data_IF_633838205048
#
_entry.id   IF_633838205048
#
_cell.length_a   1.000
_cell.length_b   1.000
_cell.length_c   1.000
_cell.angle_alpha   90.00
_cell.angle_beta   90.00
_cell.angle_gamma   90.00
#
_symmetry.space_group_name_H-M   'P 1'
#
loop_
_entity.id
_entity.type
_entity.pdbx_description
1 polymer ?
#
# COMPACT_ATOMS: atom_id res chain seq x y z
N UNK A 1 -13.31 41.53 17.42
CA UNK A 1 -14.73 41.40 18.36
C UNK A 1 -16.08 41.10 17.37
N UNK A 2 -16.38 41.59 15.91
CA UNK A 2 -17.55 41.13 15.14
C UNK A 2 -17.27 39.79 15.02
N UNK A 3 -16.51 38.83 14.64
CA UNK A 3 -16.60 37.90 14.31
C UNK A 3 -17.01 36.68 15.79
N UNK A 4 -16.05 37.37 17.10
CA UNK A 4 -16.18 36.47 17.94
C UNK A 4 -17.55 36.57 18.74
N UNK A 5 -18.26 37.68 18.32
CA UNK A 5 -19.92 37.78 18.88
C UNK A 5 -20.38 36.99 17.67
N UNK A 6 -20.47 36.92 16.47
CA UNK A 6 -21.07 35.88 15.40
C UNK A 6 -21.09 34.28 16.03
N UNK A 7 -19.70 34.02 16.30
CA UNK A 7 -19.15 32.76 16.33
C UNK A 7 -19.78 32.09 17.25
N UNK A 8 -19.59 33.00 18.82
CA UNK A 8 -21.07 32.70 19.93
C UNK A 8 -22.18 32.71 19.57
N UNK A 9 -22.83 33.12 18.34
CA UNK A 9 -24.22 33.35 18.25
C UNK A 9 -24.75 31.52 17.97
N UNK A 10 -25.56 30.65 19.21
CA UNK A 10 -25.95 29.56 19.36
C UNK A 10 -26.70 28.84 17.77
N UNK A 11 -27.57 30.09 17.05
CA UNK A 11 -27.98 29.97 15.73
C UNK A 11 -27.16 30.46 14.45
N UNK A 12 -26.19 30.58 14.48
CA UNK A 12 -25.14 30.97 13.68
C UNK A 12 -25.43 29.95 12.42
N UNK A 13 -25.35 30.33 11.35
CA UNK A 13 -25.61 29.31 9.97
C UNK A 13 -24.41 28.93 9.54
N UNK A 14 -24.46 27.36 9.55
CA UNK A 14 -23.52 26.90 9.58
C UNK A 14 -22.36 27.43 8.31
N UNK A 15 -22.94 27.92 7.54
CA UNK A 15 -21.99 28.67 5.73
C UNK A 15 -21.74 29.80 6.46
N UNK A 16 -21.80 30.58 7.27
CA UNK A 16 -21.33 31.85 8.29
C UNK A 16 -20.19 31.28 9.37
N UNK A 17 -20.54 29.86 9.93
CA UNK A 17 -19.17 29.19 10.82
C UNK A 17 -18.00 28.74 9.81
N UNK A 18 -18.36 28.01 8.65
CA UNK A 18 -17.63 27.83 7.63
C UNK A 18 -16.71 28.83 7.10
N UNK A 19 -17.33 29.89 6.84
CA UNK A 19 -16.93 31.46 6.23
C UNK A 19 -16.07 32.03 7.46
N UNK A 20 -16.03 31.81 8.94
CA UNK A 20 -15.18 32.10 9.51
C UNK A 20 -13.73 31.58 9.92
N UNK A 21 -14.50 30.24 9.97
CA UNK A 21 -13.18 29.05 9.92
C UNK A 21 -12.20 29.59 8.78
N UNK A 22 -12.72 29.48 7.85
CA UNK A 22 -12.10 29.73 6.49
C UNK A 22 -11.29 31.66 6.19
N UNK A 23 -11.80 32.19 7.14
CA UNK A 23 -11.23 33.30 7.48
C UNK A 23 -9.76 33.26 8.65
N UNK A 24 -10.31 32.49 9.73
CA UNK A 24 -9.24 32.19 10.77
C UNK A 24 -8.15 32.14 10.57
N UNK A 25 -7.86 31.46 9.59
CA UNK A 25 -6.50 30.90 8.53
C UNK A 25 -5.97 32.07 8.43
N UNK A 26 -5.72 33.33 8.32
CA UNK A 26 -5.12 34.51 7.98
C UNK A 26 -5.15 35.32 9.15
N UNK A 27 -5.25 34.96 10.73
CA UNK A 27 -5.12 35.72 11.45
C UNK A 27 -4.78 34.89 12.28
N UNK A 28 -3.89 33.57 12.40
CA UNK A 28 -3.08 32.05 13.10
C UNK A 28 -2.21 33.35 14.46
N UNK A 29 -2.02 34.28 13.97
CA UNK A 29 -1.49 35.26 15.23
C UNK A 29 -2.58 34.90 16.36
N UNK A 30 -4.04 35.73 16.23
CA UNK A 30 -4.96 35.65 17.21
C UNK A 30 -5.00 34.10 17.89
N UNK A 31 -5.05 34.04 18.82
CA UNK A 31 -5.61 33.28 20.12
C UNK A 31 -7.23 32.43 19.93
N UNK A 32 -8.12 33.84 19.74
CA UNK A 32 -9.61 33.59 19.14
C UNK A 32 -9.79 32.23 17.84
N UNK A 33 -8.80 33.05 16.87
CA UNK A 33 -8.83 32.29 15.45
C UNK A 33 -8.60 30.61 15.83
N UNK A 34 -7.85 30.54 16.85
CA UNK A 34 -7.27 29.18 17.15
C UNK A 34 -8.56 28.20 18.32
N UNK A 35 -9.00 28.86 18.55
CA UNK A 35 -10.12 28.71 18.97
C UNK A 35 -11.10 27.98 18.37
N UNK A 36 -11.89 28.71 17.21
CA UNK A 36 -12.91 28.38 16.46
C UNK A 36 -12.17 27.34 15.90
N UNK A 37 -11.08 27.47 15.24
CA UNK A 37 -10.67 26.39 14.52
C UNK A 37 -10.75 24.75 14.92
N UNK A 38 -10.35 25.21 16.27
CA UNK A 38 -10.34 23.96 17.26
C UNK A 38 -11.54 23.29 17.96
N UNK A 39 -12.89 24.69 18.07
CA UNK A 39 -14.42 24.18 18.04
C UNK A 39 -14.84 23.48 16.40
N UNK A 40 -14.37 24.16 15.35
CA UNK A 40 -14.84 23.63 14.12
C UNK A 40 -14.35 22.01 14.21
N UNK A 41 -13.33 21.51 14.62
CA UNK A 41 -12.89 20.43 14.35
C UNK A 41 -14.24 19.08 15.19
N UNK A 42 -15.01 19.54 15.42
CA UNK A 42 -15.87 18.80 16.69
C UNK A 42 -17.54 18.99 15.69
N UNK A 43 -17.60 19.83 14.99
CA UNK A 43 -18.88 20.65 14.38
C UNK A 43 -18.71 19.98 12.88
N UNK A 44 -19.29 18.40 12.50
CA UNK A 44 -19.61 17.94 11.26
C UNK A 44 -19.67 18.68 10.16
N UNK A 45 -20.62 19.83 10.45
CA UNK A 45 -20.99 20.36 8.93
C UNK A 45 -20.08 21.86 8.41
N UNK A 46 -18.81 21.95 9.86
CA UNK A 46 -17.86 22.67 9.76
C UNK A 46 -16.62 22.40 9.70
N UNK A 47 -15.96 20.96 9.94
CA UNK A 47 -15.12 20.53 9.99
C UNK A 47 -14.12 20.42 8.55
N UNK A 48 -14.84 20.27 7.82
CA UNK A 48 -14.73 20.51 6.38
C UNK A 48 -14.09 21.76 6.07
N UNK A 49 -14.25 22.62 6.36
CA UNK A 49 -13.70 23.90 6.58
C UNK A 49 -12.31 23.65 6.96
N UNK A 50 -11.57 23.00 7.83
CA UNK A 50 -10.73 23.25 8.55
C UNK A 50 -9.72 22.34 7.27
N UNK A 51 -10.14 21.29 7.03
CA UNK A 51 -9.29 20.30 6.45
C UNK A 51 -9.15 21.09 4.60
N UNK A 52 -9.89 21.82 4.38
CA UNK A 52 -9.65 22.78 2.83
C UNK A 52 -8.02 23.33 3.27
N UNK A 53 -7.52 23.37 4.17
CA UNK A 53 -6.01 24.57 3.98
C UNK A 53 -5.11 23.71 3.42
N UNK A 54 -4.16 24.39 2.59
CA UNK A 54 -3.24 23.39 2.28
C UNK A 54 -1.82 24.29 2.81
N UNK A 55 -0.98 23.07 2.89
CA UNK A 55 -0.02 23.58 4.60
C UNK A 55 0.80 24.86 3.62
N UNK A 56 0.85 24.81 2.38
CA UNK A 56 1.57 26.12 1.63
C UNK A 56 1.21 27.42 2.12
N UNK A 57 -0.46 27.31 2.36
CA UNK A 57 -0.87 28.75 2.53
C UNK A 57 -0.71 28.91 4.50
N UNK A 58 -0.09 28.54 5.05
CA UNK A 58 -0.42 28.52 6.25
C UNK A 58 1.10 28.62 6.58
N UNK A 59 1.40 29.72 7.24
CA UNK A 59 2.80 30.06 7.86
C UNK A 59 3.18 28.92 8.52
N UNK A 60 4.63 28.91 8.29
CA UNK A 60 5.34 27.62 8.59
C UNK A 60 5.63 27.15 10.50
N UNK A 61 5.58 28.59 11.16
CA UNK A 61 5.71 28.37 12.25
C UNK A 61 4.55 27.81 12.83
N UNK A 62 3.14 27.70 12.24
CA UNK A 62 1.40 27.25 12.84
C UNK A 62 1.32 25.67 11.89
N UNK A 63 2.21 25.09 11.07
CA UNK A 63 2.26 23.99 10.26
C UNK A 63 1.69 23.22 11.22
N UNK A 64 2.68 23.05 12.13
CA UNK A 64 2.80 21.58 13.01
C UNK A 64 1.28 21.52 13.81
N UNK A 65 0.92 22.82 14.57
CA UNK A 65 -0.17 23.36 15.03
C UNK A 65 -1.51 22.93 14.39
N UNK A 66 -1.58 23.51 13.34
CA UNK A 66 -2.65 23.32 12.40
C UNK A 66 -2.94 21.59 11.58
N UNK A 67 -1.72 20.90 11.52
CA UNK A 67 -1.47 19.89 11.25
C UNK A 67 -2.46 18.77 12.20
N UNK A 68 -2.43 19.27 13.72
CA UNK A 68 -3.05 18.31 14.78
C UNK A 68 -4.38 18.31 14.35
N UNK A 69 -4.89 20.04 13.77
CA UNK A 69 -6.09 20.15 14.04
C UNK A 69 -7.16 18.63 12.88
N UNK A 70 -6.42 19.06 11.49
CA UNK A 70 -6.32 17.79 10.70
C UNK A 70 -6.15 16.29 11.02
N UNK A 71 -5.22 16.00 12.00
CA UNK A 71 -5.67 15.03 12.14
C UNK A 71 -6.69 14.52 13.46
N UNK A 72 -7.12 15.35 14.13
CA UNK A 72 -8.26 15.74 15.18
C UNK A 72 -9.62 15.50 14.38
N UNK A 73 -9.90 15.80 13.22
CA UNK A 73 -10.68 15.24 12.03
C UNK A 73 -10.78 14.06 11.82
N UNK A 74 -9.44 14.15 11.65
CA UNK A 74 -9.48 12.35 11.06
C UNK A 74 -9.88 11.06 11.67
N UNK A 75 -9.46 11.85 13.70
CA UNK A 75 -9.77 10.88 14.49
C UNK A 75 -11.60 11.14 14.74
N UNK A 76 -12.66 11.72 14.22
CA UNK A 76 -13.50 11.89 14.43
C UNK A 76 -14.36 11.10 14.70
N UNK A 77 -15.54 10.86 15.33
CA UNK A 77 -16.68 9.82 15.70
C UNK A 77 -17.28 9.59 14.28
N UNK A 78 -17.40 10.64 13.78
CA UNK A 78 -18.45 11.05 12.79
C UNK A 78 -17.62 10.35 11.84
N UNK A 79 -18.47 9.06 10.65
CA UNK A 79 -17.69 8.73 9.72
C UNK A 79 -17.01 9.60 8.58
N UNK A 80 -18.51 10.69 8.19
CA UNK A 80 -17.95 11.14 7.33
C UNK A 80 -16.89 12.44 7.12
N UNK A 81 -17.05 12.74 8.29
CA UNK A 81 -16.56 14.19 9.06
C UNK A 81 -14.07 13.11 9.24
N UNK A 82 -14.01 11.84 9.69
CA UNK A 82 -13.36 11.29 9.81
C UNK A 82 -12.74 11.20 8.09
N UNK A 83 -13.64 10.93 7.19
CA UNK A 83 -13.17 10.39 5.64
C UNK A 83 -12.54 11.80 5.46
N UNK A 84 -13.06 12.95 5.80
CA UNK A 84 -12.51 14.52 5.11
C UNK A 84 -10.85 14.58 5.76
N UNK A 85 -10.84 14.63 6.97
CA UNK A 85 -9.60 14.62 7.70
C UNK A 85 -8.80 13.25 6.75
N UNK A 86 -8.90 12.39 6.77
CA UNK A 86 -8.07 11.52 6.23
C UNK A 86 -7.62 11.40 5.22
N UNK A 87 -8.62 12.10 3.82
CA UNK A 87 -8.46 12.39 2.52
C UNK A 87 -6.84 13.85 2.80
N UNK A 88 -7.15 14.65 3.85
CA UNK A 88 -6.51 15.87 3.28
C UNK A 88 -5.18 15.62 4.49
N UNK A 89 -5.01 14.54 5.70
CA UNK A 89 -3.78 14.23 6.40
C UNK A 89 -2.63 14.17 5.56
N UNK A 90 -2.37 13.77 4.13
CA UNK A 90 -1.25 13.17 3.85
C UNK A 90 -0.52 14.29 3.76
N UNK A 91 -1.12 15.36 3.13
CA UNK A 91 -0.03 17.03 2.79
C UNK A 91 0.38 17.02 3.93
N UNK A 92 -0.54 17.15 4.97
CA UNK A 92 0.19 17.53 6.21
C UNK A 92 0.83 16.55 7.08
N UNK A 93 1.26 15.51 6.67
CA UNK A 93 2.38 14.50 7.30
C UNK A 93 3.73 14.56 7.84
N UNK A 94 4.13 15.93 6.86
CA UNK A 94 5.48 16.31 7.32
C UNK A 94 5.86 17.37 8.64
N UNK A 95 4.79 17.59 9.08
CA UNK A 95 4.40 18.56 10.06
C UNK A 95 3.79 17.90 11.62
N UNK A 96 2.92 16.65 10.89
CA UNK A 96 2.24 16.07 12.42
C UNK A 96 2.84 14.39 12.65
N UNK A 97 3.89 14.73 13.25
CA UNK A 97 4.79 13.35 13.98
C UNK A 97 3.85 12.59 14.59
N UNK A 98 2.69 12.87 15.19
CA UNK A 98 2.05 11.94 15.97
C UNK A 98 0.64 11.12 15.27
N UNK A 99 0.76 11.83 13.69
CA UNK A 99 -0.12 10.97 12.96
C UNK A 99 -0.30 10.07 12.48
N UNK A 100 0.95 9.18 11.80
CA UNK A 100 1.28 7.75 11.61
C UNK A 100 0.90 7.10 12.62
N UNK A 101 1.05 7.63 14.40
CA UNK A 101 0.58 6.32 14.98
C UNK A 101 -0.59 6.71 15.48
N UNK A 102 -1.54 7.81 14.89
CA UNK A 102 -2.82 7.78 15.33
C UNK A 102 -3.82 6.88 14.64
N UNK A 103 -2.93 6.72 13.24
CA UNK A 103 -3.73 6.32 12.13
C UNK A 103 -3.63 4.33 12.18
N UNK A 104 -2.76 4.10 12.61
CA UNK A 104 -1.99 3.07 12.97
C UNK A 104 -2.91 2.12 13.51
N UNK A 105 -3.14 3.17 15.18
CA UNK A 105 -3.89 2.38 16.35
C UNK A 105 -5.61 2.38 15.33
N UNK A 106 -5.98 3.47 15.12
CA UNK A 106 -7.32 4.01 14.04
C UNK A 106 -7.73 2.28 13.17
N UNK A 107 -6.20 1.64 12.43
CA UNK A 107 -6.31 1.17 11.39
C UNK A 107 -6.30 -0.72 11.98
N UNK A 108 -5.47 -1.04 13.57
CA UNK A 108 -5.77 -1.86 14.16
C UNK A 108 -6.87 -1.99 15.21
N UNK A 109 -7.73 -0.97 15.35
CA UNK A 109 -9.34 -1.11 16.03
C UNK A 109 -9.56 -1.80 15.08
N UNK A 110 -10.21 -2.98 15.29
CA UNK A 110 -11.16 -3.88 14.63
C UNK A 110 -12.86 -3.32 14.74
N UNK A 111 -13.04 -2.82 15.68
CA UNK A 111 -14.27 -1.78 15.98
C UNK A 111 -14.67 -0.47 14.61
N UNK A 112 -13.32 0.15 14.39
CA UNK A 112 -13.60 0.65 13.59
C UNK A 112 -13.77 0.84 11.94
N UNK A 113 -15.03 0.07 11.29
CA UNK A 113 -14.99 -0.32 10.30
C UNK A 113 -15.04 0.59 9.29
N UNK A 114 -15.82 1.89 9.05
CA UNK A 114 -16.39 2.64 7.96
C UNK A 114 -14.88 3.54 7.91
N UNK A 115 -13.78 3.70 8.13
CA UNK A 115 -12.84 4.72 8.65
C UNK A 115 -11.08 3.86 8.34
N UNK A 116 -10.90 2.57 8.47
CA UNK A 116 -9.91 1.85 8.46
C UNK A 116 -9.21 1.82 7.02
N UNK A 117 -9.68 1.69 5.69
CA UNK A 117 -9.73 1.89 4.55
C UNK A 117 -9.05 3.06 4.44
N UNK A 118 -9.63 4.36 4.56
CA UNK A 118 -9.04 5.94 4.14
C UNK A 118 -7.70 5.92 5.16
N UNK A 119 -7.69 5.57 6.50
CA UNK A 119 -6.75 5.67 7.12
C UNK A 119 -5.64 4.76 7.13
N UNK A 120 -5.61 3.39 5.60
CA UNK A 120 -4.66 2.90 5.52
C UNK A 120 -4.29 3.60 3.75
N UNK A 121 -5.13 4.26 3.41
CA UNK A 121 -4.75 5.02 2.17
C UNK A 121 -3.66 6.30 2.47
N UNK A 122 -4.42 6.60 3.49
CA UNK A 122 -3.99 7.95 4.16
C UNK A 122 -2.04 8.46 4.83
N UNK A 123 -1.93 6.92 5.41
CA UNK A 123 -0.35 6.59 5.88
C UNK A 123 0.30 5.82 4.49
N UNK A 124 0.05 5.08 3.49
CA UNK A 124 0.72 4.80 2.22
C UNK A 124 1.08 6.09 1.51
N UNK A 125 0.07 6.88 1.33
CA UNK A 125 0.14 8.36 0.75
C UNK A 125 1.06 9.34 1.74
N UNK A 126 1.46 9.21 3.25
CA UNK A 126 2.10 10.11 4.06
C UNK A 126 3.35 9.49 3.66
N UNK A 127 3.54 8.43 3.66
CA UNK A 127 5.08 7.34 2.93
C UNK A 127 5.45 7.81 1.55
N UNK A 128 4.55 7.62 0.99
CA UNK A 128 5.07 8.31 -0.17
C UNK A 128 5.51 9.58 -0.85
N UNK A 129 4.87 10.59 0.25
CA UNK A 129 5.33 11.92 -0.08
C UNK A 129 6.43 12.46 1.64
N UNK A 130 6.80 11.82 2.04
CA UNK A 130 7.80 11.85 3.41
C UNK A 130 9.05 11.22 3.02
N UNK A 131 9.03 10.44 2.18
CA UNK A 131 10.20 9.16 1.85
C UNK A 131 10.13 8.20 2.75
N UNK A 132 9.42 8.17 4.20
CA UNK A 132 9.41 7.54 5.27
C UNK A 132 8.58 6.29 5.36
N UNK A 133 9.29 5.21 5.38
CA UNK A 133 8.42 4.08 5.25
C UNK A 133 8.34 3.30 6.46
N UNK A 134 8.98 3.76 7.77
CA UNK A 134 8.82 3.23 9.54
C UNK A 134 7.04 2.54 9.33
N UNK A 135 5.68 3.51 9.45
CA UNK A 135 4.43 3.68 9.26
C UNK A 135 3.79 2.51 8.89
N UNK A 136 4.96 1.74 7.53
CA UNK A 136 4.29 0.26 7.02
C UNK A 136 4.77 -0.66 7.83
N UNK A 137 5.80 -0.76 8.21
CA UNK A 137 6.17 -1.97 9.45
C UNK A 137 5.19 -2.25 10.64
N UNK A 138 5.05 -0.78 11.31
CA UNK A 138 3.80 -0.08 12.27
C UNK A 138 2.52 -1.26 11.88
N UNK A 139 1.71 -0.42 10.70
CA UNK A 139 0.75 -0.59 10.33
C UNK A 139 0.71 -2.39 10.72
N UNK A 140 1.59 -3.46 9.51
CA UNK A 140 1.88 -4.44 9.45
C UNK A 140 2.07 -5.25 10.85
N UNK A 141 2.69 -5.29 11.70
CA UNK A 141 2.96 -5.45 12.96
C UNK A 141 1.74 -5.31 13.58
N UNK A 142 0.99 -4.42 13.89
CA UNK A 142 -0.05 -3.89 15.20
C UNK A 142 -1.53 -4.53 13.70
N UNK A 143 -1.29 -5.24 13.08
CA UNK A 143 -2.56 -5.78 12.37
C UNK A 143 -2.44 -7.57 12.69
N UNK A 144 -0.88 -7.94 12.88
CA UNK A 144 -0.49 -9.21 13.06
C UNK A 144 -0.57 -9.18 14.63
N UNK A 145 -0.56 -8.33 15.66
CA UNK A 145 -0.48 -8.34 16.98
C UNK A 145 -2.16 -8.79 17.22
N UNK A 146 -2.93 -7.86 16.26
CA UNK A 146 -4.67 -8.47 16.30
C UNK A 146 -4.96 -9.60 15.89
N UNK A 147 -4.32 -10.55 15.06
CA UNK A 147 -4.45 -11.48 13.97
C UNK A 147 -5.71 -12.59 14.55
N UNK A 148 -5.40 -12.87 16.29
CA UNK A 148 -6.41 -14.22 16.46
C UNK A 148 -7.62 -13.57 17.15
N UNK A 149 -7.69 -11.90 16.93
CA UNK A 149 -9.08 -11.38 17.72
C UNK A 149 -9.96 -11.66 16.51
N UNK A 150 -10.77 -12.42 17.53
CA UNK A 150 -12.48 -12.96 16.87
C UNK A 150 -13.37 -11.86 17.36
N UNK A 151 -14.42 -11.32 16.49
CA UNK A 151 -15.26 -10.20 16.46
C UNK A 151 -16.75 -11.31 16.18
N UNK A 152 -17.64 -10.85 16.49
CA UNK A 152 -19.04 -11.40 16.11
C UNK A 152 -19.26 -10.81 14.62
N UNK A 153 -19.91 -12.12 13.94
CA UNK A 153 -20.13 -11.92 12.44
C UNK A 153 -18.90 -11.51 11.90
N UNK A 154 -17.82 -11.59 12.32
CA UNK A 154 -16.70 -10.97 11.08
C UNK A 154 -15.47 -12.17 11.05
N UNK A 155 -15.34 -12.63 9.90
CA UNK A 155 -14.71 -13.33 9.63
C UNK A 155 -12.81 -12.39 9.32
N UNK A 156 -11.67 -13.29 10.04
CA UNK A 156 -10.70 -12.91 10.40
C UNK A 156 -10.29 -11.36 9.83
N UNK A 157 -10.76 -10.13 10.50
CA UNK A 157 -10.98 -9.09 10.13
C UNK A 157 -9.34 -8.50 9.77
N UNK A 158 -8.63 -8.76 11.31
CA UNK A 158 -7.29 -8.37 11.01
C UNK A 158 -6.67 -8.69 9.87
N UNK A 159 -6.64 -10.34 9.34
CA UNK A 159 -6.11 -10.66 7.84
C UNK A 159 -7.17 -9.63 6.99
N UNK A 160 -7.94 -9.64 6.72
CA UNK A 160 -8.61 -8.59 5.63
C UNK A 160 -8.19 -7.58 5.30
N UNK A 161 -7.51 -6.77 6.59
CA UNK A 161 -7.30 -5.60 6.00
C UNK A 161 -5.86 -5.51 6.21
N UNK A 162 -5.00 -6.73 6.65
CA UNK A 162 -3.57 -6.57 5.91
C UNK A 162 -2.94 -6.86 4.80
N UNK A 163 -4.18 -8.06 4.27
CA UNK A 163 -4.30 -8.35 2.76
C UNK A 163 -4.85 -6.92 2.23
N UNK A 164 -5.37 -6.33 2.65
CA UNK A 164 -6.31 -4.83 1.28
C UNK A 164 -4.88 -3.94 1.74
N UNK A 165 -4.44 -3.88 2.97
CA UNK A 165 -3.19 -2.65 3.26
C UNK A 165 -2.23 -3.26 2.15
N UNK A 166 -1.49 -4.10 1.96
CA UNK A 166 -0.65 -5.08 1.23
C UNK A 166 -0.95 -4.74 -0.26
N UNK A 167 -2.13 -5.21 -0.26
CA UNK A 167 -2.63 -5.07 -1.62
C UNK A 167 -2.20 -3.78 -2.23
N UNK A 168 -2.75 -2.69 -1.72
CA UNK A 168 -2.84 -1.31 -1.45
C UNK A 168 -1.18 -0.73 -1.73
N UNK A 169 -0.48 -1.10 -0.68
CA UNK A 169 0.60 -0.83 -0.85
C UNK A 169 1.51 -1.33 -2.46
N UNK A 170 1.08 -2.27 -2.92
CA UNK A 170 1.63 -2.60 -3.97
C UNK A 170 1.05 -1.39 -5.24
N UNK A 171 0.03 -1.03 -4.92
CA UNK A 171 -0.31 -0.11 -5.64
C UNK A 171 0.32 1.19 -5.98
N UNK A 172 1.26 1.26 -4.76
CA UNK A 172 1.76 2.88 -4.29
C UNK A 172 3.47 2.96 -4.49
N UNK A 173 4.00 1.48 -5.09
CA UNK A 173 5.17 1.46 -5.56
C UNK A 173 5.64 2.25 -6.74
N UNK A 174 5.11 2.16 -7.46
CA UNK A 174 5.49 2.54 -8.60
C UNK A 174 4.94 4.72 -8.47
N UNK A 175 4.52 5.18 -7.51
CA UNK A 175 4.88 6.56 -7.27
C UNK A 175 5.85 6.43 -6.12
N UNK A 176 6.08 5.86 -5.31
CA UNK A 176 6.77 6.00 -4.10
C UNK A 176 8.27 5.69 -4.19
N UNK A 177 8.48 5.30 -5.28
CA UNK A 177 10.43 5.32 -6.06
C UNK A 177 10.81 3.76 -5.33
N UNK A 178 12.06 3.96 -5.02
CA UNK A 178 13.02 2.80 -4.59
C UNK A 178 12.84 2.58 -3.00
N UNK A 179 12.67 3.41 -2.19
CA UNK A 179 12.08 3.41 -0.90
C UNK A 179 11.22 2.90 -0.70
N UNK A 180 10.21 2.76 -1.28
CA UNK A 180 8.58 2.30 -1.26
C UNK A 180 9.07 0.40 -1.40
N UNK A 181 9.87 0.59 -2.52
CA UNK A 181 10.34 -1.15 -2.79
C UNK A 181 11.14 -1.28 -1.77
N UNK A 182 11.78 -0.98 -1.46
CA UNK A 182 13.01 -1.62 -0.25
C UNK A 182 11.78 -2.24 0.76
N UNK A 183 11.44 -1.58 1.10
CA UNK A 183 10.20 -1.41 2.24
C UNK A 183 9.41 -2.69 2.01
N UNK A 184 8.84 -2.68 0.58
CA UNK A 184 8.06 -3.83 0.34
C UNK A 184 8.74 -4.95 0.22
N UNK A 185 9.99 -5.37 -0.27
CA UNK A 185 10.89 -5.84 0.08
C UNK A 185 11.37 -6.69 1.18
N UNK A 186 11.42 -5.92 2.22
CA UNK A 186 12.03 -6.10 3.61
C UNK A 186 10.19 -6.86 4.16
N UNK A 187 9.26 -6.23 4.08
CA UNK A 187 7.85 -6.85 4.89
C UNK A 187 7.77 -8.01 4.12
N UNK A 188 7.81 -8.17 2.88
CA UNK A 188 7.56 -9.43 1.94
C UNK A 188 8.36 -10.48 2.55
N UNK A 189 9.18 -10.57 2.83
CA UNK A 189 10.52 -11.55 2.98
C UNK A 189 9.90 -11.51 5.21
N UNK A 190 9.59 -10.41 5.56
CA UNK A 190 9.07 -10.73 7.22
C UNK A 190 8.29 -11.43 7.17
N UNK A 191 6.94 -11.61 6.58
CA UNK A 191 5.58 -12.17 6.62
C UNK A 191 5.97 -13.03 5.74
N UNK A 192 6.65 -13.52 4.97
CA UNK A 192 6.69 -14.95 4.39
C UNK A 192 7.02 -16.52 5.17
N UNK A 193 7.71 -15.73 6.74
CA UNK A 193 8.27 -16.72 7.74
C UNK A 193 7.01 -17.41 8.45
N UNK A 194 5.63 -16.54 8.32
CA UNK A 194 4.45 -16.86 8.98
C UNK A 194 3.52 -17.31 7.76
N UNK A 195 3.23 -18.79 8.05
CA UNK A 195 2.49 -19.37 7.09
C UNK A 195 1.15 -18.86 6.91
N UNK A 196 0.55 -18.74 7.31
CA UNK A 196 -1.02 -17.73 7.88
C UNK A 196 -0.71 -16.57 6.59
N UNK A 197 0.26 -15.90 6.52
CA UNK A 197 0.47 -14.55 5.49
C UNK A 197 1.69 -15.07 4.44
N UNK A 198 1.52 -16.21 4.37
CA UNK A 198 2.53 -16.16 3.09
C UNK A 198 2.64 -16.06 1.99
N UNK A 199 1.26 -16.34 1.34
CA UNK A 199 0.64 -16.44 0.26
C UNK A 199 0.14 -14.53 0.04
N UNK A 200 -0.12 -13.59 0.74
CA UNK A 200 -0.11 -12.69 0.63
C UNK A 200 1.84 -11.90 0.96
N UNK A 201 2.72 -12.28 1.47
CA UNK A 201 3.68 -11.71 1.43
C UNK A 201 4.04 -12.09 -0.22
N UNK A 202 3.97 -13.25 -0.56
CA UNK A 202 4.66 -13.73 -1.89
C UNK A 202 4.10 -12.88 -3.28
N UNK A 203 2.65 -12.20 -2.85
CA UNK A 203 1.85 -11.68 -3.57
C UNK A 203 2.73 -10.12 -3.52
N UNK A 204 2.96 -9.79 -2.25
CA UNK A 204 3.77 -8.37 -2.40
C UNK A 204 5.00 -8.35 -2.80
N UNK A 205 6.12 -9.41 -2.84
CA UNK A 205 7.67 -9.76 -2.92
C UNK A 205 7.57 -9.59 -5.10
N UNK A 206 6.19 -10.26 -5.52
CA UNK A 206 5.97 -10.15 -7.14
C UNK A 206 6.24 -8.73 -7.22
N UNK A 207 4.88 -8.15 -6.71
CA UNK A 207 4.80 -6.88 -6.81
C UNK A 207 5.90 -5.68 -7.02
N UNK A 208 6.74 -6.39 -5.78
CA UNK A 208 7.75 -5.50 -5.79
C UNK A 208 9.20 -5.40 -6.45
N UNK A 209 9.45 -6.62 -7.30
CA UNK A 209 10.21 -6.96 -8.05
C UNK A 209 10.92 -5.35 -8.93
N UNK A 210 11.98 -5.82 -9.12
CA UNK A 210 13.09 -4.61 -9.54
C UNK A 210 12.52 -4.04 -11.08
N UNK A 211 12.10 -2.73 -11.51
CA UNK A 211 11.68 -2.94 -12.84
C UNK A 211 13.01 -2.70 -13.72
N UNK A 212 14.08 -2.98 -13.24
CA UNK A 212 15.40 -2.92 -13.59
C UNK A 212 16.40 -3.06 -13.31
N UNK A 213 17.61 -3.87 -14.02
CA UNK A 213 18.87 -4.94 -13.48
C UNK A 213 17.96 -6.22 -12.53
N UNK A 214 19.17 -7.47 -12.07
CA UNK A 214 19.15 -8.57 -12.04
C UNK A 214 17.99 -8.93 -11.14
N UNK A 215 16.77 -9.75 -11.64
CA UNK A 215 15.82 -9.97 -10.89
C UNK A 215 16.05 -11.62 -10.87
N UNK A 216 17.08 -12.39 -10.88
CA UNK A 216 17.19 -13.64 -10.38
C UNK A 216 17.37 -13.67 -8.78
N UNK A 217 18.48 -12.49 -8.06
CA UNK A 217 17.95 -12.79 -6.58
C UNK A 217 16.82 -12.84 -5.93
N UNK A 218 16.22 -11.92 -6.82
CA UNK A 218 14.68 -11.68 -5.95
C UNK A 218 13.51 -12.63 -6.03
N UNK A 219 13.74 -13.49 -7.32
CA UNK A 219 13.25 -14.71 -7.54
C UNK A 219 13.65 -15.72 -6.93
N UNK A 220 14.89 -15.96 -6.77
CA UNK A 220 14.98 -17.35 -5.88
C UNK A 220 14.42 -16.85 -4.16
N UNK A 221 14.94 -15.51 -3.62
CA UNK A 221 14.02 -15.34 -2.51
C UNK A 221 12.75 -15.86 -2.21
N UNK A 222 11.92 -15.48 -3.71
CA UNK A 222 10.26 -15.84 -3.36
C UNK A 222 10.32 -17.30 -3.83
N UNK A 223 11.04 -17.83 -4.57
CA UNK A 223 11.25 -19.15 -4.78
C UNK A 223 11.35 -20.49 -3.48
N UNK A 224 12.07 -19.55 -2.54
CA UNK A 224 12.84 -20.43 -1.58
C UNK A 224 11.13 -20.85 -0.47
N UNK A 225 10.09 -19.14 -0.88
CA UNK A 225 9.23 -19.45 -0.03
C UNK A 225 8.29 -20.45 -0.53
N UNK A 226 8.00 -20.27 -1.79
CA UNK A 226 7.04 -21.01 -2.59
C UNK A 226 7.47 -22.42 -2.50
N UNK A 227 6.95 -23.05 -0.78
CA UNK A 227 7.63 -24.28 -0.65
C UNK A 227 6.69 -25.43 -1.47
N UNK A 228 5.37 -24.86 -1.19
CA UNK A 228 3.87 -25.90 -1.98
C UNK A 228 3.46 -25.78 -3.13
N UNK A 229 3.41 -26.65 -3.92
CA UNK A 229 3.03 -26.93 -4.92
C UNK A 229 1.67 -25.57 -5.73
N UNK A 230 0.57 -25.45 -4.89
CA UNK A 230 0.09 -24.00 -4.67
C UNK A 230 -0.01 -23.00 -4.60
N UNK A 231 1.32 -22.62 -3.42
CA UNK A 231 1.89 -21.62 -3.87
C UNK A 231 2.37 -20.92 -4.98
N UNK A 232 3.63 -22.37 -5.36
CA UNK A 232 4.66 -21.86 -6.59
C UNK A 232 4.23 -21.97 -7.85
N UNK A 233 2.40 -22.10 -7.87
CA UNK A 233 1.82 -21.93 -9.28
C UNK A 233 1.38 -20.62 -8.74
N UNK A 234 0.78 -19.86 -7.69
CA UNK A 234 -0.07 -18.75 -7.62
C UNK A 234 1.57 -17.69 -8.22
N UNK A 235 2.71 -18.18 -7.41
CA UNK A 235 3.09 -16.89 -7.59
C UNK A 235 4.29 -16.99 -9.17
N UNK A 236 4.03 -18.12 -9.76
CA UNK A 236 4.64 -18.65 -10.96
C UNK A 236 3.73 -17.45 -12.00
N UNK A 237 1.90 -17.47 -11.86
CA UNK A 237 1.13 -17.26 -12.49
C UNK A 237 1.31 -15.27 -12.30
N UNK A 238 1.09 -14.61 -11.09
CA UNK A 238 1.39 -13.43 -10.32
C UNK A 238 2.91 -12.80 -11.12
N UNK A 239 3.87 -14.21 -11.50
CA UNK A 239 5.25 -13.31 -12.47
C UNK A 239 4.59 -13.15 -13.99
N UNK A 240 3.95 -14.06 -14.48
CA UNK A 240 3.36 -13.47 -15.35
C UNK A 240 2.32 -12.43 -15.95
N UNK A 241 1.87 -12.59 -15.04
CA UNK A 241 0.58 -10.91 -15.05
C UNK A 241 1.85 -9.85 -14.74
N UNK A 242 2.67 -9.93 -13.94
CA UNK A 242 3.73 -8.58 -13.62
C UNK A 242 4.12 -8.16 -15.24
N UNK A 243 4.88 -9.43 -15.60
CA UNK A 243 6.00 -9.16 -16.95
C UNK A 243 5.21 -8.90 -17.97
N UNK A 244 3.70 -9.00 -18.23
CA UNK A 244 2.95 -8.36 -19.31
C UNK A 244 2.98 -6.73 -19.19
N UNK A 245 3.03 -5.95 -17.65
CA UNK A 245 3.42 -4.74 -17.75
C UNK A 245 5.04 -4.27 -17.62
N UNK A 246 5.52 -5.21 -18.13
CA UNK A 246 7.14 -4.77 -18.07
C UNK A 246 7.95 -5.21 -19.84
N UNK A 247 9.05 -4.79 -19.77
CA UNK A 247 9.75 -5.23 -21.15
C UNK A 247 10.09 -6.70 -21.02
N UNK A 248 9.01 -7.37 -21.81
CA UNK A 248 9.33 -8.51 -22.38
C UNK A 248 10.54 -8.94 -23.43
N UNK A 249 11.17 -8.09 -23.77
CA UNK A 249 12.35 -8.02 -25.21
C UNK A 249 13.75 -8.09 -23.99
N UNK A 250 13.61 -7.73 -22.59
CA UNK A 250 14.88 -7.65 -22.05
C UNK A 250 15.80 -9.07 -22.31
N UNK A 251 16.79 -8.96 -23.46
CA UNK A 251 17.95 -10.50 -23.29
C UNK A 251 18.16 -11.01 -21.97
N UNK A 252 18.30 -10.14 -20.57
CA UNK A 252 18.29 -10.86 -19.71
C UNK A 252 17.63 -11.71 -19.22
N UNK A 253 16.14 -11.80 -19.35
CA UNK A 253 15.22 -12.26 -19.14
C UNK A 253 15.30 -14.20 -19.26
N UNK A 254 16.14 -14.27 -20.41
CA UNK A 254 16.58 -15.72 -20.73
C UNK A 254 17.55 -16.37 -20.08
N UNK A 255 18.40 -15.30 -19.65
CA UNK A 255 19.99 -15.53 -18.66
C UNK A 255 19.00 -16.04 -17.45
N UNK A 256 17.78 -15.07 -16.82
CA UNK A 256 17.51 -15.25 -15.36
C UNK A 256 16.50 -16.30 -15.54
N UNK A 257 15.67 -17.12 -16.25
CA UNK A 257 15.19 -18.22 -16.29
C UNK A 257 15.81 -19.73 -16.69
N UNK A 258 16.60 -19.73 -17.63
CA UNK A 258 17.46 -20.42 -17.53
C UNK A 258 18.32 -21.01 -15.92
N UNK A 259 18.83 -19.95 -15.14
CA UNK A 259 19.17 -20.17 -13.87
C UNK A 259 18.67 -20.14 -12.84
N UNK A 260 17.09 -20.60 -13.03
CA UNK A 260 16.07 -21.26 -12.23
C UNK A 260 15.30 -22.06 -12.42
N UNK A 261 16.06 -23.08 -12.18
CA UNK A 261 16.35 -24.72 -11.97
C UNK A 261 16.48 -25.43 -10.96
N UNK A 262 16.83 -24.66 -9.78
CA UNK A 262 17.13 -25.54 -9.01
C UNK A 262 16.29 -26.29 -7.84
N UNK A 263 14.77 -25.42 -8.04
CA UNK A 263 13.67 -26.74 -7.30
C UNK A 263 12.71 -26.51 -8.10
N UNK A 264 11.65 -26.86 -7.74
CA UNK A 264 9.97 -27.29 -8.72
C UNK A 264 9.70 -25.64 -8.83
N UNK A 265 9.55 -24.74 -7.81
CA UNK A 265 9.30 -23.24 -7.82
C UNK A 265 10.29 -22.58 -8.85
N UNK A 266 11.47 -22.50 -8.42
CA UNK A 266 12.24 -22.09 -9.78
C UNK A 266 11.89 -22.42 -10.84
N UNK A 267 11.75 -23.44 -11.30
CA UNK A 267 11.27 -23.72 -12.87
C UNK A 267 10.04 -23.71 -13.26
N UNK A 268 9.05 -23.43 -12.04
CA UNK A 268 7.84 -22.54 -12.43
C UNK A 268 7.39 -21.42 -12.88
N UNK A 269 8.41 -20.42 -11.88
CA UNK A 269 9.00 -19.23 -12.02
C UNK A 269 10.03 -19.14 -14.07
N UNK A 270 10.41 -19.92 -14.03
CA UNK A 270 11.45 -19.94 -15.26
C UNK A 270 10.26 -20.15 -16.77
N UNK A 271 9.08 -21.40 -16.46
CA UNK A 271 8.09 -21.35 -17.13
C UNK A 271 7.38 -20.28 -17.38
N UNK A 272 7.11 -19.44 -16.57
CA UNK A 272 6.18 -17.93 -16.35
C UNK A 272 7.47 -16.77 -17.41
N UNK A 273 8.54 -16.83 -17.17
CA UNK A 273 9.24 -15.83 -17.59
C UNK A 273 9.14 -16.15 -19.52
N UNK A 274 9.28 -17.38 -19.26
CA UNK A 274 9.57 -18.28 -21.00
C UNK A 274 8.00 -18.24 -21.51
N UNK A 275 7.30 -18.20 -20.84
CA UNK A 275 5.48 -18.06 -22.04
C UNK A 275 5.46 -16.27 -22.07
N UNK A 276 5.95 -15.62 -21.72
CA UNK A 276 6.14 -14.27 -21.85
C UNK A 276 7.14 -13.81 -22.55
N UNK A 277 8.12 -13.87 -22.10
CA UNK A 277 9.34 -13.27 -23.30
C UNK A 277 9.51 -14.10 -24.50
N UNK A 278 9.46 -15.75 -24.36
CA UNK A 278 9.74 -16.09 -25.71
C UNK A 278 9.18 -15.79 -27.24
N UNK A 279 7.90 -15.81 -26.99
CA UNK A 279 6.95 -15.14 -27.85
C UNK A 279 7.69 -13.93 -28.54
N UNK A 280 8.00 -12.83 -27.64
CA UNK A 280 8.71 -11.53 -27.95
C UNK A 280 9.85 -11.88 -28.38
N UNK A 281 10.64 -12.56 -28.12
CA UNK A 281 11.89 -13.04 -28.85
C UNK A 281 11.79 -13.87 -29.85
N UNK A 282 11.10 -14.17 -30.78
CA UNK A 282 11.02 -15.04 -31.78
C UNK A 282 11.01 -16.61 -31.82
N UNK A 283 11.29 -17.30 -30.43
CA UNK A 283 11.64 -18.49 -30.01
C UNK A 283 12.74 -19.00 -30.50
N UNK A 284 14.10 -17.99 -30.57
CA UNK A 284 15.19 -18.56 -30.97
C UNK A 284 15.51 -19.59 -30.41
N UNK A 285 16.85 -20.39 -30.47
CA UNK A 285 16.40 -21.86 -29.82
C UNK A 285 17.24 -22.15 -28.64
N UNK A 286 17.43 -21.08 -27.84
CA UNK A 286 17.75 -21.89 -26.51
C UNK A 286 16.23 -21.28 -25.86
N UNK A 287 15.45 -20.37 -26.22
CA UNK A 287 13.88 -20.45 -25.27
C UNK A 287 13.41 -21.82 -25.86
N UNK A 288 13.60 -22.75 -26.53
CA UNK A 288 13.10 -23.96 -27.45
C UNK A 288 13.82 -25.26 -26.48
N UNK A 289 15.14 -25.12 -26.30
CA UNK A 289 15.60 -25.79 -25.58
C UNK A 289 15.34 -25.98 -24.04
N UNK A 290 15.26 -24.60 -23.54
CA UNK A 290 14.75 -24.32 -22.34
C UNK A 290 12.87 -25.00 -22.11
N UNK A 291 12.14 -24.97 -23.09
CA UNK A 291 10.73 -25.56 -22.70
C UNK A 291 10.75 -26.99 -23.15
N UNK A 292 11.24 -27.37 -23.45
CA UNK A 292 12.15 -28.71 -23.57
C UNK A 292 12.22 -29.82 -22.85
N UNK A 293 13.53 -28.78 -22.03
CA UNK A 293 13.74 -29.26 -20.45
C UNK A 293 12.93 -29.44 -19.52
N UNK A 294 12.21 -28.12 -19.42
CA UNK A 294 10.79 -27.89 -18.62
C UNK A 294 9.73 -28.84 -18.71
N UNK A 295 9.26 -29.50 -19.98
CA UNK A 295 8.20 -30.39 -20.06
C UNK A 295 9.24 -31.39 -20.44
N UNK A 296 10.06 -31.77 -19.85
CA UNK A 296 10.72 -33.45 -18.96
C UNK A 296 11.25 -33.08 -17.95
N UNK A 297 10.92 -32.26 -17.22
CA UNK A 297 11.41 -31.38 -15.66
C UNK A 297 10.30 -33.27 -14.56
N UNK A 298 11.32 -33.48 -13.99
CA UNK A 298 10.74 -34.20 -12.54
C UNK A 298 9.51 -34.46 -12.02
N UNK A 299 8.80 -32.62 -11.84
CA UNK A 299 8.17 -32.45 -11.04
C UNK A 299 6.73 -32.64 -11.86
N UNK A 300 5.90 -33.02 -11.69
CA UNK A 300 4.64 -32.91 -12.55
C UNK A 300 3.79 -31.72 -13.01
N UNK A 301 3.97 -30.21 -11.74
CA UNK A 301 2.91 -29.04 -12.27
C UNK A 301 4.33 -28.46 -13.15
N UNK A 302 5.66 -28.32 -13.09
CA UNK A 302 6.39 -27.92 -14.00
C UNK A 302 5.83 -28.32 -15.19
N UNK A 303 5.83 -29.65 -15.60
CA UNK A 303 5.64 -30.23 -17.30
C UNK A 303 4.27 -29.27 -17.66
N UNK A 304 3.11 -29.98 -16.57
CA UNK A 304 1.78 -29.69 -16.72
C UNK A 304 2.37 -28.10 -17.47
N UNK A 305 2.56 -26.85 -16.77
CA UNK A 305 2.57 -25.79 -17.18
C UNK A 305 3.29 -25.30 -18.26
N UNK A 306 4.22 -26.30 -18.28
CA UNK A 306 5.28 -25.70 -19.21
C UNK A 306 4.29 -26.71 -20.65
N UNK A 307 3.52 -27.68 -20.36
CA UNK A 307 2.72 -28.18 -21.63
C UNK A 307 2.02 -26.85 -22.48
N UNK A 308 1.76 -25.80 -21.26
CA UNK A 308 0.32 -24.69 -22.07
C UNK A 308 1.63 -23.63 -23.15
N UNK A 309 2.60 -23.79 -22.77
CA UNK A 309 3.31 -22.71 -24.29
C UNK A 309 3.73 -23.15 -25.19
N UNK A 310 3.17 -22.81 -26.06
CA UNK A 310 3.19 -23.41 -27.65
C UNK A 310 4.25 -22.58 -28.07
N UNK A 311 5.01 -22.99 -29.43
CA UNK A 311 5.64 -22.19 -30.09
C UNK A 311 4.49 -21.66 -31.24
N UNK A 312 5.19 -20.71 -32.19
CA UNK A 312 3.95 -19.81 -32.67
C UNK A 312 3.21 -20.76 -33.23
N UNK A 313 1.97 -20.51 -33.50
CA UNK A 313 1.03 -21.06 -33.74
C UNK A 313 1.07 -21.76 -35.04
N UNK A 314 0.46 -22.69 -35.60
CA UNK A 314 0.05 -22.99 -37.34
C UNK A 314 0.06 -22.32 -38.15
#
# INVERSE_FOLDING_TARGET
>A
DELAALWAEPELHRDLRRAIVSAARRVLDDDRAWQWLTEATGLTAVATAVTEADPMTIPERYRARYGALVRTVAGSADPDTARTGLAAWPAWSVWDREGAAALIAQIADLHRTATWQPAAEAVLTACAVTGDTAPLDAVVSALVEVDDVVVADRDQPARQRLRDFLRRFGDHLSAGGETMRGAAEQLSTTLAHREEHRTDALALAVTALPHRGDLLPALRGIAAFADRPALAWQVADRLAEWLTGHDRSSPELLGTALALEASPAEALLAASITSQAGPQAGWPRPWRELVLSLRDHPDADVRERASHISFAPE
#
